data_IF_383450417222
#
_entry.id   IF_383450417222
#
_cell.length_a   1.000
_cell.length_b   1.000
_cell.length_c   1.000
_cell.angle_alpha   90.00
_cell.angle_beta   90.00
_cell.angle_gamma   90.00
#
_symmetry.space_group_name_H-M   'P 1'
#
loop_
_entity.id
_entity.type
_entity.pdbx_description
1 polymer ?
#
# COMPACT_ATOMS: atom_id res chain seq x y z
N UNK A 1 55.40 30.27 9.45
CA UNK A 1 53.90 29.68 8.36
C UNK A 1 53.13 28.93 8.62
N UNK A 2 52.18 28.43 9.17
CA UNK A 2 51.02 27.55 9.32
C UNK A 2 50.63 26.60 8.42
N UNK A 3 51.07 25.36 8.59
CA UNK A 3 50.33 24.64 7.46
C UNK A 3 49.22 23.97 8.43
N UNK A 4 47.81 24.64 7.78
CA UNK A 4 46.48 24.22 8.13
C UNK A 4 45.89 22.77 7.50
N UNK A 5 46.08 22.25 8.28
CA UNK A 5 45.71 20.40 7.62
C UNK A 5 43.83 20.64 7.76
N UNK A 6 43.71 20.24 6.37
CA UNK A 6 42.31 20.18 6.03
C UNK A 6 41.87 18.89 5.64
N UNK A 7 41.25 18.64 6.88
CA UNK A 7 40.62 17.21 6.90
C UNK A 7 39.67 16.71 6.20
N UNK A 8 39.77 16.64 4.52
CA UNK A 8 38.49 16.24 4.11
C UNK A 8 38.09 14.84 4.23
N UNK A 9 37.01 15.36 5.37
CA UNK A 9 36.21 13.84 5.46
C UNK A 9 35.40 13.95 4.41
N UNK A 10 35.84 12.81 3.44
CA UNK A 10 34.86 12.37 2.28
C UNK A 10 33.74 11.09 3.24
N UNK A 11 32.77 12.37 3.32
CA UNK A 11 31.10 11.74 3.62
C UNK A 11 30.70 10.73 2.38
N UNK A 12 30.78 9.12 2.40
CA UNK A 12 30.67 8.23 2.08
C UNK A 12 29.11 8.20 2.59
N UNK A 13 28.29 8.71 1.65
CA UNK A 13 26.94 9.00 1.49
C UNK A 13 26.44 7.55 1.04
N UNK A 14 26.27 6.52 2.20
CA UNK A 14 25.71 4.78 1.99
C UNK A 14 24.51 5.19 0.93
N UNK A 15 24.82 5.07 0.01
CA UNK A 15 23.36 5.32 -1.37
C UNK A 15 22.48 3.75 -0.51
N UNK A 16 21.49 3.87 0.61
CA UNK A 16 20.50 3.21 0.96
C UNK A 16 20.31 2.42 -0.57
N UNK A 17 20.70 1.44 -1.16
CA UNK A 17 19.59 0.78 -1.84
C UNK A 17 18.58 0.25 -1.65
N UNK A 18 17.38 1.13 -1.81
CA UNK A 18 16.10 0.12 -1.71
C UNK A 18 16.04 -0.16 -2.75
N UNK A 19 16.67 -1.55 -2.67
CA UNK A 19 16.18 -2.79 -3.83
C UNK A 19 14.63 -3.09 -3.14
N UNK A 20 14.17 -3.02 -4.37
CA UNK A 20 12.71 -3.13 -4.54
C UNK A 20 11.93 -3.94 -3.37
N UNK A 21 11.10 -3.05 -2.29
CA UNK A 21 10.60 -3.88 -0.73
C UNK A 21 9.88 -4.83 -1.53
N UNK A 22 10.67 -6.01 -0.91
CA UNK A 22 9.71 -7.23 -1.53
C UNK A 22 8.15 -6.96 -1.37
N UNK A 23 7.28 -6.50 -2.59
CA UNK A 23 6.10 -7.00 -2.27
C UNK A 23 5.33 -7.92 -1.44
N UNK A 24 5.21 -7.62 -0.20
CA UNK A 24 4.99 -8.58 0.89
C UNK A 24 3.48 -8.64 0.27
N UNK A 25 2.90 -10.57 -0.37
CA UNK A 25 2.19 -10.41 -0.95
C UNK A 25 1.06 -10.19 -0.57
N UNK A 26 0.10 -9.19 -0.09
CA UNK A 26 -0.97 -9.01 0.02
C UNK A 26 -1.97 -10.05 0.08
N UNK A 27 -1.99 -10.83 1.13
CA UNK A 27 -3.42 -11.57 1.06
C UNK A 27 -4.69 -11.08 0.39
N UNK A 28 -4.97 -12.24 -0.86
CA UNK A 28 -5.88 -11.64 -1.03
C UNK A 28 -7.58 -12.32 -1.33
N UNK A 29 -8.13 -11.65 -0.99
CA UNK A 29 -9.76 -11.67 -0.41
C UNK A 29 -10.47 -12.39 -1.66
N UNK A 30 -11.76 -12.94 -1.37
CA UNK A 30 -12.72 -13.49 -2.30
C UNK A 30 -13.34 -12.20 -2.76
N UNK A 31 -14.10 -12.97 -3.91
CA UNK A 31 -15.27 -11.74 -4.57
C UNK A 31 -16.27 -11.52 -3.55
N UNK A 32 -16.49 -10.02 -3.39
CA UNK A 32 -17.62 -9.46 -2.27
C UNK A 32 -17.01 -9.54 -0.93
N UNK A 33 -15.70 -10.17 -0.48
CA UNK A 33 -15.30 -10.29 0.61
C UNK A 33 -14.64 -8.82 1.45
N UNK A 34 -14.48 -8.59 2.83
CA UNK A 34 -14.10 -7.77 3.00
C UNK A 34 -12.14 -7.47 2.67
N UNK A 35 -11.95 -6.66 1.98
CA UNK A 35 -11.09 -5.95 1.75
C UNK A 35 -10.44 -5.11 3.00
N UNK A 36 -11.10 -4.41 3.82
CA UNK A 36 -10.61 -3.68 5.10
C UNK A 36 -12.00 -3.40 6.00
N UNK A 37 -10.94 -3.69 7.14
CA UNK A 37 -11.98 -3.41 8.82
C UNK A 37 -11.33 -2.54 9.01
N UNK A 38 -12.08 -1.55 9.96
CA UNK A 38 -11.74 -0.74 11.19
C UNK A 38 -10.57 -1.81 12.25
N UNK A 39 -9.54 -1.51 12.42
CA UNK A 39 -8.63 -2.22 13.36
C UNK A 39 -7.98 -3.88 12.61
N UNK A 40 -7.84 -3.59 11.57
CA UNK A 40 -7.50 -4.22 10.60
C UNK A 40 -5.69 -3.96 10.50
N UNK A 41 -4.49 -4.63 10.59
CA UNK A 41 -3.11 -4.17 10.40
C UNK A 41 -2.92 -3.45 8.75
N UNK A 42 -3.69 -3.89 8.15
CA UNK A 42 -2.90 -3.77 6.78
C UNK A 42 -4.60 -3.88 5.66
N UNK A 43 -5.13 -3.29 4.71
CA UNK A 43 -5.90 -3.42 3.61
C UNK A 43 -5.37 -4.57 2.99
N UNK A 44 -6.59 -5.61 2.47
CA UNK A 44 -6.06 -6.77 1.91
C UNK A 44 -6.18 -6.41 0.07
N UNK A 45 -5.80 -6.98 -0.54
CA UNK A 45 -6.06 -7.24 -1.66
C UNK A 45 -7.20 -7.57 -2.41
N UNK A 46 -7.87 -6.98 -3.23
CA UNK A 46 -8.53 -7.72 -4.01
C UNK A 46 -8.52 -8.52 -5.29
N UNK A 47 -9.49 -9.46 -5.62
CA UNK A 47 -9.01 -10.17 -7.03
C UNK A 47 -8.75 -9.51 -7.90
N UNK A 48 -8.35 -10.24 -9.28
CA UNK A 48 -8.25 -9.29 -10.81
C UNK A 48 -9.53 -9.03 -11.36
N UNK A 49 -10.37 -7.77 -11.67
CA UNK A 49 -11.00 -7.22 -11.82
C UNK A 49 -12.17 -6.59 -10.71
N UNK A 50 -11.58 -6.38 -9.47
CA UNK A 50 -12.02 -6.38 -8.45
C UNK A 50 -11.17 -5.07 -7.56
N UNK A 51 -12.16 -4.27 -7.34
CA UNK A 51 -11.02 -3.38 -6.51
C UNK A 51 -11.96 -3.09 -5.02
N UNK A 52 -11.05 -2.91 -3.75
CA UNK A 52 -11.53 -2.41 -2.31
C UNK A 52 -12.92 -1.25 -2.83
N UNK A 53 -14.00 -1.00 -2.64
CA UNK A 53 -14.60 -0.16 -2.25
C UNK A 53 -14.69 0.07 -1.06
N UNK A 54 -14.25 1.26 -0.29
CA UNK A 54 -14.20 1.80 1.07
C UNK A 54 -15.78 2.45 1.48
N UNK A 55 -16.13 2.09 2.71
CA UNK A 55 -17.28 2.63 3.05
C UNK A 55 -17.16 3.57 4.57
N UNK A 56 -17.07 4.89 3.85
CA UNK A 56 -17.07 5.84 5.53
C UNK A 56 -18.31 5.83 5.75
N UNK A 57 -18.22 6.43 7.03
CA UNK A 57 -20.01 6.51 7.91
C UNK A 57 -19.63 7.97 7.88
N UNK A 58 -21.35 8.36 8.22
CA UNK A 58 -21.67 9.98 7.74
C UNK A 58 -20.59 10.93 8.24
N UNK A 59 -19.75 11.01 9.15
CA UNK A 59 -19.26 11.71 10.34
C UNK A 59 -17.48 11.30 9.86
N UNK A 60 -16.63 10.64 9.61
CA UNK A 60 -15.53 10.72 9.57
C UNK A 60 -14.49 9.69 8.94
N UNK A 61 -13.68 10.25 8.17
CA UNK A 61 -12.13 9.42 8.16
C UNK A 61 -11.74 8.91 9.53
N UNK A 62 -11.13 7.50 9.40
CA UNK A 62 -10.98 6.86 8.76
C UNK A 62 -12.23 5.72 8.00
N UNK A 63 -12.06 4.92 7.09
CA UNK A 63 -13.18 4.20 6.55
C UNK A 63 -13.80 3.08 7.74
N UNK A 64 -14.86 3.07 7.87
CA UNK A 64 -15.30 2.03 8.66
C UNK A 64 -15.00 0.44 8.60
N UNK A 65 -15.59 0.12 6.74
CA UNK A 65 -14.95 -1.05 6.15
C UNK A 65 -14.82 -1.00 5.17
N UNK A 66 -14.04 -2.08 3.87
CA UNK A 66 -14.25 -1.83 2.35
C UNK A 66 -14.89 -3.33 2.13
N UNK A 67 -14.98 -3.61 0.95
CA UNK A 67 -15.47 -4.78 0.15
C UNK A 67 -15.08 -4.52 -1.22
N UNK A 68 -14.34 -5.97 -1.40
CA UNK A 68 -14.36 -5.83 -3.34
C UNK A 68 -15.21 -6.15 -3.93
N UNK A 69 -15.31 -5.21 -4.63
CA UNK A 69 -16.34 -4.85 -5.71
C UNK A 69 -16.03 -5.09 -7.01
N UNK A 70 -16.98 -5.62 -7.92
CA UNK A 70 -15.86 -5.79 -9.24
C UNK A 70 -16.00 -4.31 -10.12
N UNK A 71 -15.11 -4.51 -10.76
CA UNK A 71 -14.81 -3.10 -11.39
C UNK A 71 -15.83 -2.96 -12.50
N UNK A 72 -16.36 -1.83 -12.58
CA UNK A 72 -17.42 -1.30 -13.17
C UNK A 72 -17.13 -1.15 -14.90
N UNK A 73 -15.72 -0.82 -14.71
CA UNK A 73 -14.88 -0.80 -16.41
C UNK A 73 -14.81 -2.17 -16.65
N UNK A 74 -14.38 -3.19 -16.10
CA UNK A 74 -14.38 -4.70 -16.35
C UNK A 74 -15.75 -5.05 -16.45
N UNK A 75 -16.18 -5.28 -17.91
CA UNK A 75 -17.52 -5.83 -18.12
C UNK A 75 -18.01 -6.87 -17.20
N UNK A 76 -19.33 -6.36 -16.22
CA UNK A 76 -19.91 -7.68 -15.63
C UNK A 76 -20.19 -9.18 -16.42
N UNK A 77 -18.80 -9.97 -15.81
CA UNK A 77 -18.69 -11.30 -16.21
C UNK A 77 -20.49 -11.90 -15.61
N UNK A 78 -21.16 -11.82 -16.40
CA UNK A 78 -22.64 -12.85 -16.12
C UNK A 78 -22.05 -14.53 -15.70
N UNK A 79 -21.83 -14.05 -14.12
CA UNK A 79 -22.06 -16.22 -13.80
C UNK A 79 -23.14 -16.79 -13.64
#
# INVERSE_FOLDING_TARGET
>A
MQITAVVITSLLVAAASAGPTPIEKRETVGKWEYCYKSGWAAQLDCPAGWHCQLFYPAAAQPPSYGQCYPNPTTTPVHE
#
